data_IF_690840515890
#
_entry.id   IF_690840515890
#
_cell.length_a   1.000
_cell.length_b   1.000
_cell.length_c   1.000
_cell.angle_alpha   90.00
_cell.angle_beta   90.00
_cell.angle_gamma   90.00
#
_symmetry.space_group_name_H-M   'P 1'
#
loop_
_entity.id
_entity.type
_entity.pdbx_description
1 polymer ?
#
# COMPACT_ATOMS: atom_id res chain seq x y z
N UNK A 1 9.17 8.60 -30.54
CA UNK A 1 10.05 7.86 -29.75
C UNK A 1 8.50 7.69 -28.62
N UNK A 2 8.24 6.51 -28.17
CA UNK A 2 6.94 6.16 -27.18
C UNK A 2 7.73 5.95 -25.62
N UNK A 3 7.18 7.20 -24.86
CA UNK A 3 7.89 7.26 -23.28
C UNK A 3 7.08 6.90 -22.18
N UNK A 4 6.76 5.69 -21.66
CA UNK A 4 6.11 5.64 -20.70
C UNK A 4 6.69 5.88 -19.06
N UNK A 5 6.21 6.36 -18.58
CA UNK A 5 5.98 7.48 -17.61
C UNK A 5 5.62 7.07 -16.50
N UNK A 6 6.15 6.32 -15.61
CA UNK A 6 5.68 5.44 -14.04
C UNK A 6 6.37 5.36 -12.96
N UNK A 7 6.19 6.74 -12.42
CA UNK A 7 6.71 7.22 -10.96
C UNK A 7 5.98 6.57 -9.69
N UNK A 8 6.47 6.09 -9.00
CA UNK A 8 6.06 6.39 -7.08
C UNK A 8 5.99 7.63 -7.06
N UNK A 9 5.21 7.85 -5.79
CA UNK A 9 5.30 9.03 -4.93
C UNK A 9 6.59 9.42 -4.66
N UNK A 10 6.56 10.56 -4.42
CA UNK A 10 7.75 11.93 -3.77
C UNK A 10 7.59 12.15 -2.32
N UNK A 11 7.93 10.89 -1.81
CA UNK A 11 7.21 11.13 -0.06
C UNK A 11 7.51 12.50 0.21
N UNK A 12 6.48 13.12 0.90
CA UNK A 12 6.44 14.34 1.55
C UNK A 12 6.17 15.58 0.60
N UNK A 13 6.57 15.51 -0.88
CA UNK A 13 6.45 16.51 -1.77
C UNK A 13 5.75 16.35 -2.84
N UNK A 14 5.25 15.60 -3.38
CA UNK A 14 4.37 15.21 -4.24
C UNK A 14 3.67 13.34 -4.45
N UNK A 15 2.27 13.40 -4.81
CA UNK A 15 1.75 12.21 -4.73
C UNK A 15 2.51 11.45 -6.34
N UNK A 16 1.98 10.14 -6.46
CA UNK A 16 2.53 9.53 -8.13
C UNK A 16 1.80 10.52 -8.95
N UNK A 17 0.60 10.84 -9.20
CA UNK A 17 0.06 11.67 -9.91
C UNK A 17 0.66 12.82 -10.49
N UNK A 18 1.19 13.63 -9.60
CA UNK A 18 1.95 15.31 -9.31
C UNK A 18 3.38 14.82 -10.22
N UNK A 19 3.69 13.63 -9.67
CA UNK A 19 5.79 12.87 -10.11
C UNK A 19 5.11 12.79 -11.44
N UNK A 20 4.42 11.88 -12.61
CA UNK A 20 4.16 11.72 -13.56
C UNK A 20 3.90 12.75 -14.12
N UNK A 21 2.99 13.62 -14.12
CA UNK A 21 2.75 14.79 -14.55
C UNK A 21 3.44 15.67 -14.95
N UNK A 22 4.65 16.27 -14.10
CA UNK A 22 5.62 16.42 -13.56
C UNK A 22 7.07 16.39 -14.46
N UNK A 23 7.10 15.49 -14.75
CA UNK A 23 7.94 14.16 -15.44
C UNK A 23 7.67 14.57 -17.14
N UNK A 24 6.38 13.95 -17.15
CA UNK A 24 5.28 13.93 -18.51
C UNK A 24 5.51 15.27 -18.80
N UNK A 25 5.37 16.98 -18.54
CA UNK A 25 5.48 18.17 -18.96
C UNK A 25 7.07 18.78 -19.33
N UNK A 26 7.92 18.00 -18.67
CA UNK A 26 9.21 18.16 -18.32
C UNK A 26 9.81 17.45 -20.05
N UNK A 27 9.28 16.14 -20.19
CA UNK A 27 9.58 15.33 -20.69
C UNK A 27 9.05 16.25 -22.55
N UNK A 28 7.71 16.17 -22.21
CA UNK A 28 7.07 17.49 -23.96
C UNK A 28 8.19 18.09 -24.08
N UNK A 29 8.85 19.11 -22.88
CA UNK A 29 9.35 20.88 -23.54
C UNK A 29 10.89 19.74 -23.91
N UNK A 30 11.79 18.41 -23.22
CA UNK A 30 12.56 18.39 -23.72
C UNK A 30 12.79 18.06 -25.35
N UNK A 31 11.91 16.96 -25.32
CA UNK A 31 11.23 16.46 -26.88
C UNK A 31 9.66 16.36 -27.28
N UNK A 32 9.46 17.74 -28.19
CA UNK A 32 8.21 17.88 -28.34
C UNK A 32 7.65 16.99 -29.38
N UNK A 33 8.46 15.26 -29.66
CA UNK A 33 8.36 14.87 -30.58
C UNK A 33 7.48 13.42 -29.69
N UNK A 34 8.28 13.06 -28.89
CA UNK A 34 7.43 11.87 -28.18
C UNK A 34 6.15 12.17 -27.83
N UNK A 35 5.47 10.76 -28.21
CA UNK A 35 4.71 10.02 -27.47
C UNK A 35 4.40 10.29 -25.56
N UNK A 36 3.91 10.39 -25.10
CA UNK A 36 4.21 10.28 -23.72
C UNK A 36 2.73 9.41 -22.83
N UNK A 37 3.09 8.22 -22.12
CA UNK A 37 2.02 7.67 -21.25
C UNK A 37 2.51 7.73 -20.05
N UNK A 38 1.62 8.30 -19.03
CA UNK A 38 1.43 8.28 -17.67
C UNK A 38 1.00 7.34 -17.37
N UNK A 39 1.27 6.95 -15.89
CA UNK A 39 0.64 5.30 -15.43
C UNK A 39 1.34 5.62 -13.66
N UNK A 40 1.16 6.19 -13.15
CA UNK A 40 1.19 6.85 -11.58
C UNK A 40 1.23 5.19 -10.96
N UNK A 41 2.39 5.13 -10.33
CA UNK A 41 2.78 3.59 -9.16
C UNK A 41 2.08 3.73 -8.07
N UNK A 42 2.31 2.41 -7.60
CA UNK A 42 2.21 2.66 -5.82
C UNK A 42 3.08 1.05 -5.46
N UNK A 43 3.54 1.37 -4.27
CA UNK A 43 3.66 -0.67 -3.76
C UNK A 43 2.73 -0.82 -2.55
N UNK A 44 1.68 -0.48 -3.20
CA UNK A 44 1.05 -1.09 -2.00
C UNK A 44 0.52 -0.64 -0.32
N UNK A 45 1.36 0.30 -0.45
CA UNK A 45 1.20 1.48 0.95
C UNK A 45 -0.17 2.54 0.32
N UNK A 46 0.28 3.81 1.40
CA UNK A 46 -0.18 4.76 1.37
C UNK A 46 -0.06 5.21 0.31
N UNK A 47 -1.80 5.98 -0.77
CA UNK A 47 -1.65 6.31 -1.95
C UNK A 47 -2.22 5.61 -3.20
N UNK A 48 -1.95 4.20 -2.85
CA UNK A 48 -2.16 3.51 -3.84
C UNK A 48 -3.33 3.65 -4.25
N UNK A 49 -4.49 3.75 -3.54
CA UNK A 49 -5.94 4.33 -4.17
C UNK A 49 -5.92 5.67 -4.89
N UNK A 50 -5.29 6.07 -4.86
CA UNK A 50 -4.96 7.82 -5.99
C UNK A 50 -4.60 7.47 -6.87
N UNK A 51 -2.97 6.51 -6.94
CA UNK A 51 -2.22 5.60 -8.14
C UNK A 51 -3.41 5.22 -9.11
N UNK A 52 -4.27 4.04 -8.55
CA UNK A 52 -5.17 3.28 -9.28
C UNK A 52 -6.18 4.06 -9.84
N UNK A 53 -6.58 5.32 -9.18
CA UNK A 53 -7.71 6.31 -10.15
C UNK A 53 -7.41 7.23 -10.73
N UNK A 54 -5.65 7.59 -10.81
CA UNK A 54 -4.88 8.42 -11.97
C UNK A 54 -4.96 7.35 -13.27
N UNK A 55 -4.49 6.09 -13.03
CA UNK A 55 -4.06 4.88 -13.98
C UNK A 55 -5.03 4.76 -14.85
N UNK A 56 -6.33 4.38 -13.93
CA UNK A 56 -7.03 3.86 -14.73
C UNK A 56 -8.40 4.22 -14.60
N UNK A 57 -8.68 5.42 -13.81
CA UNK A 57 -9.94 6.08 -14.06
C UNK A 57 -10.91 5.76 -12.70
N UNK A 58 -12.31 5.85 -12.59
CA UNK A 58 -13.32 5.38 -11.01
C UNK A 58 -13.52 6.22 -10.68
N UNK A 59 -14.30 5.95 -9.29
CA UNK A 59 -15.00 6.62 -8.47
C UNK A 59 -14.48 6.40 -6.98
N UNK A 60 -13.94 7.26 -6.53
CA UNK A 60 -13.70 7.46 -4.95
C UNK A 60 -15.20 8.05 -4.38
N UNK A 61 -15.09 6.68 -3.39
CA UNK A 61 -16.26 6.95 -2.40
C UNK A 61 -15.98 7.30 -1.22
N UNK A 62 -16.54 8.48 -0.52
CA UNK A 62 -16.78 8.77 1.32
C UNK A 62 -17.60 7.79 2.04
N UNK A 63 -17.10 7.29 3.50
CA UNK A 63 -17.53 6.63 4.09
C UNK A 63 -17.33 7.07 5.66
N UNK A 64 -18.33 7.94 6.78
CA UNK A 64 -18.02 8.09 7.69
C UNK A 64 -17.98 6.93 8.77
N UNK A 65 -16.72 5.87 8.76
CA UNK A 65 -16.44 5.06 9.53
C UNK A 65 -15.62 5.08 10.87
N UNK A 66 -15.98 4.31 11.96
CA UNK A 66 -14.56 4.21 13.14
C UNK A 66 -13.02 4.64 13.41
N UNK A 67 -12.78 5.61 13.60
CA UNK A 67 -11.24 5.83 13.73
C UNK A 67 -10.46 5.04 14.42
N UNK A 68 -9.48 4.90 14.68
CA UNK A 68 -8.67 3.78 15.46
C UNK A 68 -8.74 3.75 16.81
N UNK A 69 -8.97 5.06 17.56
CA UNK A 69 -9.72 5.17 18.84
C UNK A 69 -11.28 4.84 18.97
N UNK A 70 -12.04 4.93 17.89
CA UNK A 70 -13.77 4.86 17.76
C UNK A 70 -14.02 6.49 17.78
N UNK A 71 -13.30 7.23 17.82
CA UNK A 71 -13.91 8.44 16.80
C UNK A 71 -14.42 8.40 15.77
N UNK A 72 -15.31 9.06 15.13
CA UNK A 72 -15.93 8.92 13.83
C UNK A 72 -15.04 9.96 12.93
N UNK A 73 -14.29 9.01 11.44
CA UNK A 73 -13.74 9.58 10.75
C UNK A 73 -14.53 9.62 9.35
N UNK A 74 -14.10 10.69 8.06
CA UNK A 74 -14.44 10.53 6.92
C UNK A 74 -13.18 9.89 6.19
N UNK A 75 -13.66 8.58 5.54
CA UNK A 75 -12.42 7.91 5.01
C UNK A 75 -13.10 7.61 4.04
N UNK A 76 -12.18 7.02 2.90
CA UNK A 76 -12.19 6.97 1.48
C UNK A 76 -11.82 5.51 1.14
N UNK A 77 -12.91 5.29 -0.01
CA UNK A 77 -12.18 3.68 -0.97
C UNK A 77 -12.43 4.24 -2.32
N UNK A 78 -11.98 3.25 -3.25
CA UNK A 78 -12.39 3.46 -4.71
C UNK A 78 -13.00 2.42 -5.04
N UNK A 79 -13.38 2.62 -6.24
CA UNK A 79 -13.86 1.28 -7.41
C UNK A 79 -13.57 1.90 -8.61
N UNK A 80 -12.45 0.72 -9.52
CA UNK A 80 -11.68 1.33 -10.01
C UNK A 80 -12.33 0.28 -11.25
N UNK A 81 -12.46 0.61 -12.80
CA UNK A 81 -12.58 -0.38 -13.68
C UNK A 81 -11.09 -1.18 -13.72
N UNK A 82 -11.50 -2.78 -13.52
CA UNK A 82 -10.35 -3.20 -14.48
C UNK A 82 -10.45 -4.47 -15.49
N UNK A 83 -9.84 -5.10 -16.18
CA UNK A 83 -10.76 -6.01 -17.56
C UNK A 83 -11.32 -7.14 -16.94
N UNK A 84 -11.15 -7.57 -15.43
CA UNK A 84 -11.53 -8.63 -15.08
C UNK A 84 -12.57 -8.10 -14.09
N UNK A 85 -13.26 -6.81 -14.62
CA UNK A 85 -14.55 -6.20 -13.67
C UNK A 85 -13.93 -5.54 -12.31
N UNK A 86 -14.74 -4.66 -12.38
CA UNK A 86 -14.39 -3.45 -10.82
C UNK A 86 -13.50 -3.82 -9.77
N UNK A 87 -12.92 -3.52 -9.40
CA UNK A 87 -11.62 -3.28 -8.52
C UNK A 87 -12.23 -2.34 -7.11
N UNK A 88 -12.59 -2.96 -5.85
CA UNK A 88 -12.47 -2.13 -5.00
C UNK A 88 -11.17 -1.74 -4.20
N UNK A 89 -10.63 -0.35 -4.42
CA UNK A 89 -9.65 -0.45 -3.33
C UNK A 89 -9.68 0.26 -2.29
N UNK A 90 -9.27 -0.41 -0.58
CA UNK A 90 -9.31 0.09 1.00
C UNK A 90 -8.01 0.48 0.80
N UNK A 91 -8.18 1.29 1.34
CA UNK A 91 -6.52 1.65 2.55
C UNK A 91 -7.13 1.84 3.61
N UNK A 92 -6.39 1.07 4.32
CA UNK A 92 -6.31 0.89 6.18
C UNK A 92 -5.76 2.12 6.59
N UNK A 93 -4.81 2.79 6.31
CA UNK A 93 -4.36 4.13 6.76
C UNK A 93 -5.43 5.00 7.18
N UNK A 94 -6.68 5.44 5.97
CA UNK A 94 -7.27 6.00 5.87
C UNK A 94 -8.83 6.03 6.71
N UNK A 95 -8.53 4.78 7.66
CA UNK A 95 -9.40 4.68 8.75
C UNK A 95 -8.97 4.06 9.90
N UNK A 96 -7.97 3.24 9.87
CA UNK A 96 -7.01 3.38 11.06
C UNK A 96 -5.55 3.57 11.46
N UNK A 97 -4.87 4.52 10.73
CA UNK A 97 -4.09 5.04 10.17
C UNK A 97 -3.44 5.33 11.52
N UNK A 98 -1.68 5.14 11.27
CA UNK A 98 -1.19 5.87 12.51
C UNK A 98 -1.21 7.44 12.42
N UNK A 99 -1.56 7.85 11.28
CA UNK A 99 -1.73 9.33 11.23
C UNK A 99 -2.61 9.87 11.84
N UNK A 100 -3.91 9.40 12.04
CA UNK A 100 -5.35 9.88 12.27
C UNK A 100 -4.88 10.21 13.84
N UNK A 101 -4.14 9.37 14.56
CA UNK A 101 -3.79 9.59 16.17
C UNK A 101 -2.25 10.38 16.24
N UNK A 102 -2.45 11.40 17.53
CA UNK A 102 -1.31 12.40 17.85
C UNK A 102 -0.53 11.59 18.61
N UNK A 103 0.76 11.86 18.67
CA UNK A 103 1.89 11.07 19.46
C UNK A 103 1.36 10.54 20.75
N UNK A 104 0.99 11.30 21.39
CA UNK A 104 0.11 11.54 22.71
C UNK A 104 -0.64 10.43 23.43
N UNK A 105 -1.55 10.00 22.09
CA UNK A 105 -2.88 9.36 22.56
C UNK A 105 -2.65 7.56 21.25
N UNK A 106 -1.31 8.01 21.45
CA UNK A 106 -0.96 5.93 20.63
C UNK A 106 -1.26 5.09 21.58
N UNK A 107 -1.85 4.21 21.64
CA UNK A 107 -2.01 3.16 22.61
C UNK A 107 -2.17 2.08 21.79
N UNK A 108 -1.42 1.13 21.10
CA UNK A 108 -2.08 -0.29 20.46
C UNK A 108 -2.86 -1.43 21.33
N UNK A 109 -2.97 -0.88 22.43
CA UNK A 109 -3.82 -2.34 23.11
C UNK A 109 -5.21 -1.86 22.97
N UNK A 110 -5.69 -0.32 22.57
CA UNK A 110 -7.07 -0.03 22.35
C UNK A 110 -7.54 0.11 21.44
N UNK A 111 -6.42 0.35 20.06
CA UNK A 111 -6.22 0.80 18.61
C UNK A 111 -7.35 -0.19 17.75
N UNK A 112 -8.41 0.08 17.06
CA UNK A 112 -8.91 -1.09 16.23
C UNK A 112 -8.86 -0.87 14.54
N UNK A 113 -8.84 -2.03 14.25
CA UNK A 113 -9.35 -2.10 12.89
C UNK A 113 -10.77 -2.08 12.19
N UNK A 114 -11.63 -1.93 13.19
CA UNK A 114 -12.81 -1.17 12.82
C UNK A 114 -13.27 -0.64 12.21
N UNK A 115 -13.06 0.14 11.44
CA UNK A 115 -12.72 1.13 10.53
C UNK A 115 -12.56 0.74 9.15
N UNK A 116 -11.63 0.05 9.22
CA UNK A 116 -10.90 -0.55 7.50
C UNK A 116 -12.06 -1.85 7.66
N UNK A 117 -12.66 -2.37 8.36
CA UNK A 117 -13.71 -3.66 8.35
C UNK A 117 -14.94 -2.63 7.35
N UNK A 118 -15.25 -1.46 8.17
CA UNK A 118 -16.56 -0.63 7.81
C UNK A 118 -16.40 -0.24 6.35
N UNK A 119 -14.85 -0.09 6.05
CA UNK A 119 -14.68 0.03 4.26
C UNK A 119 -14.76 -0.83 3.53
N UNK A 120 -14.45 -2.11 3.83
CA UNK A 120 -14.30 -3.09 3.50
C UNK A 120 -15.88 -3.68 3.08
N UNK A 121 -16.64 -3.60 4.05
CA UNK A 121 -18.20 -3.87 4.27
C UNK A 121 -19.16 -2.50 3.11
N UNK A 122 -18.64 -1.37 3.18
CA UNK A 122 -18.69 -0.67 1.93
C UNK A 122 -18.43 -0.44 0.81
N UNK A 123 -17.28 -1.24 0.30
CA UNK A 123 -17.21 -1.46 -1.23
C UNK A 123 -17.59 -2.49 -1.42
N UNK A 124 -17.77 -3.62 -0.52
CA UNK A 124 -18.29 -4.98 -1.08
C UNK A 124 -19.92 -4.65 -1.08
N UNK A 125 -20.85 -3.94 -0.70
CA UNK A 125 -22.28 -3.25 -0.92
C UNK A 125 -22.13 -2.29 -1.81
N UNK A 126 -21.40 -1.68 -2.68
CA UNK A 126 -21.22 -1.20 -3.74
C UNK A 126 -21.28 -2.00 -4.80
N UNK A 127 -21.13 -3.51 -4.86
CA UNK A 127 -21.24 -4.13 -5.82
C UNK A 127 -19.87 -4.82 -6.51
N UNK A 128 -18.90 -4.46 -5.73
CA UNK A 128 -17.38 -5.01 -6.07
C UNK A 128 -16.96 -6.43 -5.58
N UNK A 129 -16.85 -7.37 -6.49
CA UNK A 129 -16.63 -9.05 -6.03
C UNK A 129 -14.81 -9.44 -5.96
N UNK A 130 -14.25 -8.22 -5.82
CA UNK A 130 -12.66 -7.84 -5.50
C UNK A 130 -12.57 -6.77 -5.02
N UNK A 131 -11.42 -7.03 -3.82
CA UNK A 131 -11.46 -6.12 -2.93
C UNK A 131 -9.80 -5.78 -2.82
N UNK A 132 -9.00 -4.98 -3.20
CA UNK A 132 -7.62 -4.88 -2.86
C UNK A 132 -7.51 -4.22 -1.42
N UNK A 133 -6.77 -4.81 -0.89
CA UNK A 133 -6.76 -4.07 0.63
C UNK A 133 -4.66 -4.03 0.72
N UNK A 134 -4.90 -2.61 0.77
CA UNK A 134 -3.49 -1.73 1.48
C UNK A 134 -3.44 -1.67 2.95
N UNK A 135 -2.67 -2.38 3.21
CA UNK A 135 -2.31 -2.63 5.20
C UNK A 135 -1.18 -1.58 6.00
N UNK A 136 -0.58 -1.18 4.98
CA UNK A 136 0.74 0.12 5.25
C UNK A 136 0.08 1.19 5.82
N UNK A 137 0.97 2.27 6.87
CA UNK A 137 0.50 3.04 7.80
C UNK A 137 -0.32 2.66 9.02
N UNK A 138 -0.24 1.24 9.53
CA UNK A 138 -1.40 1.24 10.47
C UNK A 138 -1.03 1.48 11.79
N UNK A 139 -1.88 2.08 12.70
CA UNK A 139 -2.13 2.16 14.16
C UNK A 139 -2.16 1.57 15.19
N UNK A 140 -2.94 0.67 14.58
CA UNK A 140 -3.80 -0.85 14.90
C UNK A 140 -2.87 -2.78 15.65
N UNK A 141 -2.92 -2.85 16.63
CA UNK A 141 -1.79 -4.25 16.71
C UNK A 141 -3.17 -5.26 17.47
N UNK A 142 -4.55 -5.34 17.14
CA UNK A 142 -5.67 -6.14 17.23
C UNK A 142 -5.86 -7.63 16.25
N UNK A 143 -4.83 -8.00 16.10
CA UNK A 143 -5.16 -8.95 14.90
C UNK A 143 -6.33 -8.80 13.27
N UNK A 144 -6.90 -7.93 12.84
CA UNK A 144 -7.53 -7.54 12.39
C UNK A 144 -9.35 -7.75 13.10
N UNK A 145 -9.21 -7.92 14.23
CA UNK A 145 -10.28 -8.17 15.01
C UNK A 145 -11.57 -7.48 15.18
N UNK A 146 -11.28 -5.88 15.37
CA UNK A 146 -12.05 -4.63 14.71
C UNK A 146 -12.82 -4.78 13.40
N UNK A 147 -12.19 -5.02 12.25
CA UNK A 147 -12.38 -5.34 11.22
C UNK A 147 -13.57 -6.30 10.55
N UNK A 148 -12.94 -7.44 11.27
CA UNK A 148 -14.01 -8.61 11.51
C UNK A 148 -15.03 -8.30 12.36
N UNK A 149 -15.08 -7.87 13.01
CA UNK A 149 -16.70 -7.62 13.58
C UNK A 149 -17.04 -6.94 13.09
N UNK A 150 -16.33 -5.46 12.51
CA UNK A 150 -17.17 -4.99 11.53
C UNK A 150 -18.06 -5.31 10.10
N UNK A 151 -17.48 -6.95 9.74
CA UNK A 151 -17.94 -7.23 8.72
C UNK A 151 -18.95 -8.50 8.58
N UNK A 152 -19.15 -8.71 10.14
CA UNK A 152 -20.06 -9.28 10.70
C UNK A 152 -19.46 -10.65 11.24
N UNK A 153 -18.30 -10.90 12.05
CA UNK A 153 -17.63 -12.19 12.60
C UNK A 153 -18.20 -11.99 14.16
N UNK A 154 -18.42 -12.71 14.77
CA UNK A 154 -18.56 -12.85 16.38
C UNK A 154 -17.05 -13.24 17.01
N UNK A 155 -16.86 -11.96 17.36
CA UNK A 155 -15.45 -12.73 18.75
C UNK A 155 -15.95 -12.71 19.94
N UNK A 156 -16.28 -13.47 20.55
CA UNK A 156 -17.08 -13.84 21.91
C UNK A 156 -15.83 -14.56 22.90
N UNK A 157 -16.60 -13.97 24.45
CA UNK A 157 -15.88 -14.15 25.43
C UNK A 157 -16.55 -15.73 25.88
N UNK A 158 -15.94 -15.81 27.19
CA UNK A 158 -16.61 -17.03 27.36
C UNK A 158 -17.73 -17.19 28.06
N UNK A 159 -18.19 -16.09 28.18
CA UNK A 159 -19.95 -15.21 28.61
C UNK A 159 -20.97 -15.63 27.40
N UNK A 160 -19.82 -15.42 26.35
CA UNK A 160 -21.01 -15.20 25.02
C UNK A 160 -21.15 -13.95 24.50
N UNK A 161 -20.48 -12.98 24.82
CA UNK A 161 -20.52 -11.21 24.84
C UNK A 161 -19.46 -11.47 23.89
N UNK A 162 -19.48 -10.70 23.06
CA UNK A 162 -19.25 -9.34 21.83
C UNK A 162 -17.87 -9.42 22.58
N UNK A 163 -16.78 -9.20 22.34
CA UNK A 163 -15.44 -8.61 22.55
C UNK A 163 -15.14 -7.39 22.13
N UNK A 164 -14.57 -6.01 23.91
CA UNK A 164 -14.15 -4.79 23.33
C UNK A 164 -12.98 -4.61 22.24
N UNK A 165 -13.20 -3.09 21.96
CA UNK A 165 -11.71 -2.84 20.90
C UNK A 165 -10.64 -2.69 21.62
N UNK A 166 -9.77 -3.25 20.55
CA UNK A 166 -8.58 -3.20 20.95
C UNK A 166 -7.62 -4.41 20.97
N UNK A 167 -5.98 -4.72 20.84
CA UNK A 167 -5.41 -5.72 20.76
C UNK A 167 -5.84 -6.37 21.92
N UNK A 168 -5.76 -5.68 23.33
CA UNK A 168 -5.64 -6.11 24.58
C UNK A 168 -7.10 -6.81 24.85
N UNK A 169 -8.20 -6.60 24.39
CA UNK A 169 -9.23 -7.67 24.32
C UNK A 169 -9.23 -9.48 24.11
N UNK A 170 -8.11 -8.91 22.83
CA UNK A 170 -7.86 -10.56 22.60
C UNK A 170 -7.44 -11.90 23.67
N UNK A 171 -7.13 -11.24 24.79
CA UNK A 171 -6.93 -12.35 25.92
C UNK A 171 -8.02 -12.86 26.43
N UNK A 172 -9.49 -12.03 26.01
CA UNK A 172 -10.30 -12.91 26.25
C UNK A 172 -11.29 -13.73 25.70
N UNK A 173 -11.17 -13.65 24.26
CA UNK A 173 -11.61 -14.36 23.25
C UNK A 173 -11.65 -15.90 23.42
N UNK A 174 -12.86 -16.46 23.62
CA UNK A 174 -13.21 -17.78 23.56
C UNK A 174 -14.00 -18.45 22.62
N UNK A 175 -14.55 -17.91 21.49
CA UNK A 175 -15.08 -18.18 20.75
C UNK A 175 -14.94 -17.54 19.34
N UNK A 176 -15.03 -17.85 17.48
CA UNK A 176 -15.23 -16.94 16.80
C UNK A 176 -16.29 -17.95 15.84
N UNK A 177 -17.58 -16.76 15.55
CA UNK A 177 -18.77 -17.45 15.19
C UNK A 177 -18.67 -16.67 13.82
N UNK A 178 -18.44 -17.42 12.73
CA UNK A 178 -18.80 -16.72 11.19
C UNK A 178 -20.07 -16.80 11.07
N UNK A 179 -21.09 -17.21 11.83
CA UNK A 179 -22.30 -17.60 10.62
C UNK A 179 -22.68 -16.61 10.49
N UNK A 180 -22.92 -15.01 11.02
CA UNK A 180 -23.17 -13.92 10.86
C UNK A 180 -22.44 -13.13 10.16
N UNK A 181 -21.18 -13.10 9.33
CA UNK A 181 -20.38 -12.48 8.19
C UNK A 181 -21.13 -12.20 7.03
N UNK A 182 -21.03 -10.88 6.88
CA UNK A 182 -22.42 -10.36 5.58
C UNK A 182 -21.85 -10.97 4.33
N UNK A 183 -23.10 -11.06 3.64
CA UNK A 183 -23.21 -11.69 2.54
C UNK A 183 -22.39 -11.36 1.22
N UNK A 184 -22.37 -10.43 0.99
CA UNK A 184 -21.46 -9.32 -0.11
C UNK A 184 -19.66 -9.70 0.44
N UNK A 185 -19.97 -9.63 1.74
CA UNK A 185 -18.32 -9.82 2.07
C UNK A 185 -17.92 -11.46 2.20
N UNK A 186 -19.09 -12.09 1.87
CA UNK A 186 -18.61 -13.82 1.75
C UNK A 186 -18.38 -13.96 0.42
N UNK A 187 -19.12 -13.45 -0.75
CA UNK A 187 -19.44 -13.38 -1.72
C UNK A 187 -18.00 -12.70 -2.50
N UNK A 188 -17.06 -11.74 -1.43
CA UNK A 188 -16.00 -11.31 -2.31
C UNK A 188 -14.95 -12.10 -2.43
N UNK A 189 -14.07 -11.38 -3.32
CA UNK A 189 -12.32 -12.33 -3.29
C UNK A 189 -11.57 -11.35 -2.86
N UNK A 190 -10.84 -11.24 -1.56
CA UNK A 190 -9.65 -10.43 -1.36
C UNK A 190 -8.34 -10.60 -1.52
N UNK A 191 -7.77 -9.50 -1.52
CA UNK A 191 -6.11 -9.75 -2.34
C UNK A 191 -5.56 -8.51 -0.78
N UNK A 192 -4.49 -8.58 0.14
CA UNK A 192 -4.11 -7.83 0.93
C UNK A 192 -2.77 -7.29 0.31
N UNK A 193 -2.26 -6.34 -0.21
CA UNK A 193 -0.59 -5.76 -0.65
C UNK A 193 -0.59 -5.53 0.53
N UNK A 194 1.63 -6.03 0.67
CA UNK A 194 2.00 -6.41 1.43
C UNK A 194 3.55 -6.41 1.36
N UNK A 195 4.63 -5.86 1.57
CA UNK A 195 5.52 -6.42 1.28
C UNK A 195 6.55 -6.61 2.36
N UNK A 196 6.19 -6.73 3.86
CA UNK A 196 6.78 -7.41 4.78
C UNK A 196 6.20 -9.16 5.12
N UNK A 197 7.43 -9.34 5.23
CA UNK A 197 6.74 -11.02 5.58
C UNK A 197 7.02 -11.48 7.25
N UNK A 198 7.07 -10.35 8.02
CA UNK A 198 7.20 -10.63 9.24
C UNK A 198 6.10 -11.69 10.09
N UNK A 199 6.17 -12.57 10.54
CA UNK A 199 5.29 -13.71 10.92
C UNK A 199 4.65 -12.98 12.35
N UNK A 200 3.32 -13.65 12.76
CA UNK A 200 2.25 -12.97 13.63
C UNK A 200 3.03 -12.20 14.91
N UNK A 201 3.30 -13.55 15.65
CA UNK A 201 3.92 -13.61 16.73
C UNK A 201 5.54 -14.04 16.80
N UNK A 202 6.24 -13.45 18.30
CA UNK A 202 7.60 -14.00 18.39
C UNK A 202 8.71 -12.34 18.23
N UNK A 203 10.05 -12.46 18.04
CA UNK A 203 10.74 -12.14 18.41
C UNK A 203 10.80 -10.84 17.20
N UNK A 204 10.20 -11.44 15.94
CA UNK A 204 9.85 -11.03 14.63
C UNK A 204 8.55 -10.65 14.35
N UNK A 205 7.68 -10.60 15.42
CA UNK A 205 6.56 -10.58 14.81
C UNK A 205 5.70 -9.17 14.79
N UNK A 206 4.70 -9.31 15.24
CA UNK A 206 3.84 -7.74 14.94
C UNK A 206 4.17 -6.76 15.71
N UNK A 207 3.93 -7.38 16.65
CA UNK A 207 4.05 -6.32 18.46
C UNK A 207 5.62 -5.90 18.57
N UNK A 208 6.43 -6.80 18.37
CA UNK A 208 7.83 -6.50 18.38
C UNK A 208 8.58 -5.77 17.64
N UNK A 209 7.98 -5.62 16.49
CA UNK A 209 8.88 -5.03 15.47
C UNK A 209 8.18 -3.62 15.66
N UNK A 210 6.27 -3.93 15.13
CA UNK A 210 5.62 -2.24 14.89
C UNK A 210 4.86 -1.56 15.68
N UNK A 211 5.03 -2.82 17.51
CA UNK A 211 4.79 -2.22 18.51
C UNK A 211 4.84 -1.07 19.15
N UNK A 212 6.72 -0.80 19.25
CA UNK A 212 7.36 0.90 19.84
C UNK A 212 6.81 2.07 19.14
N UNK A 213 6.61 1.81 17.82
CA UNK A 213 6.07 3.47 16.65
C UNK A 213 4.64 3.14 16.86
N UNK A 214 3.93 2.91 17.55
CA UNK A 214 2.27 2.84 17.79
C UNK A 214 2.12 3.34 19.34
N UNK A 215 3.44 3.28 19.68
CA UNK A 215 3.27 3.83 21.05
C UNK A 215 2.99 2.34 22.61
N UNK A 216 3.61 1.49 21.96
CA UNK A 216 3.58 0.21 23.23
C UNK A 216 5.01 0.39 23.88
N UNK A 217 4.88 -0.03 25.07
CA UNK A 217 6.20 -0.14 25.31
C UNK A 217 6.55 -1.51 25.61
N UNK A 218 7.56 -1.47 26.66
CA UNK A 218 7.90 -3.20 26.23
C UNK A 218 7.26 -4.19 26.64
N UNK A 219 6.55 -3.77 27.89
CA UNK A 219 5.43 -4.61 28.75
C UNK A 219 4.52 -4.67 27.66
N UNK A 220 3.77 -3.71 26.81
CA UNK A 220 2.67 -3.54 25.86
C UNK A 220 2.94 -4.77 24.67
N UNK A 221 4.19 -4.48 24.32
CA UNK A 221 4.75 -5.62 22.96
C UNK A 221 4.62 -6.80 23.66
N UNK A 222 5.29 -7.34 25.07
CA UNK A 222 5.19 -8.70 25.37
C UNK A 222 3.31 -9.05 26.11
N UNK A 223 2.26 -8.17 26.46
CA UNK A 223 0.97 -8.18 26.39
C UNK A 223 0.21 -8.70 25.14
N UNK A 224 0.63 -7.70 23.90
CA UNK A 224 0.17 -7.94 22.99
C UNK A 224 0.42 -8.89 21.82
N UNK A 225 1.80 -9.36 22.30
CA UNK A 225 2.31 -10.76 21.53
C UNK A 225 1.85 -11.53 22.02
N UNK A 226 1.32 -12.10 23.24
CA UNK A 226 0.60 -13.09 23.82
C UNK A 226 -0.73 -12.75 23.01
N UNK A 227 -2.12 -12.04 23.18
CA UNK A 227 -2.67 -11.71 23.16
C UNK A 227 -2.92 -12.25 21.20
N UNK A 228 -2.00 -11.86 20.76
CA UNK A 228 -2.21 -11.97 18.67
C UNK A 228 -1.63 -13.64 18.70
N UNK A 229 -1.30 -14.34 20.06
CA UNK A 229 -0.78 -15.61 20.00
C UNK A 229 -1.98 -16.31 20.73
N UNK A 230 -2.72 -15.72 21.31
CA UNK A 230 -4.00 -16.66 22.17
C UNK A 230 -5.12 -16.36 20.35
N UNK A 231 -5.32 -15.27 19.55
CA UNK A 231 -6.03 -14.81 18.67
C UNK A 231 -5.78 -16.03 17.34
N UNK A 232 -4.36 -16.74 17.22
CA UNK A 232 -4.19 -17.48 16.65
C UNK A 232 -4.32 -18.90 16.50
N UNK A 233 -4.12 -19.27 18.17
CA UNK A 233 -4.88 -20.52 18.50
C UNK A 233 -6.10 -20.61 18.73
N UNK A 234 -6.90 -19.58 18.88
CA UNK A 234 -8.61 -19.70 18.55
C UNK A 234 -9.19 -19.80 16.78
N UNK A 235 -8.13 -19.27 16.32
CA UNK A 235 -8.55 -18.93 14.84
C UNK A 235 -8.22 -20.64 14.29
N UNK A 236 -7.15 -21.09 15.26
CA UNK A 236 -6.94 -22.66 14.49
C UNK A 236 -7.27 -23.65 15.22
N UNK A 237 -8.17 -23.71 16.40
CA UNK A 237 -8.97 -24.43 16.68
C UNK A 237 -10.63 -24.49 16.35
N UNK A 238 -11.40 -22.87 16.08
CA UNK A 238 -12.36 -22.86 15.56
C UNK A 238 -12.31 -22.94 13.63
N UNK A 239 -11.74 -21.75 13.14
CA UNK A 239 -11.19 -22.57 11.48
C UNK A 239 -10.43 -23.20 10.89
N UNK A 240 -9.53 -23.87 11.65
CA UNK A 240 -8.53 -24.51 11.32
C UNK A 240 -7.31 -24.20 10.55
N UNK A 241 -7.00 -23.20 10.55
CA UNK A 241 -6.42 -22.02 9.98
C UNK A 241 -4.79 -21.93 10.82
N UNK A 242 -3.44 -22.30 10.51
CA UNK A 242 -2.63 -21.62 11.19
C UNK A 242 -1.93 -20.35 10.49
N UNK A 243 -1.89 -19.10 11.31
CA UNK A 243 -1.35 -18.08 10.38
C UNK A 243 -0.59 -17.22 11.58
N UNK A 244 -0.12 -18.33 12.74
CA UNK A 244 1.39 -17.71 13.27
C UNK A 244 2.79 -17.42 12.79
N UNK A 245 3.29 -18.64 11.44
CA UNK A 245 4.32 -18.29 10.97
C UNK A 245 4.09 -17.90 9.34
N UNK A 246 2.98 -17.31 9.15
CA UNK A 246 2.71 -17.51 7.83
C UNK A 246 3.51 -16.04 7.79
N UNK A 247 4.13 -15.92 6.67
CA UNK A 247 4.90 -14.59 6.12
C UNK A 247 4.02 -13.96 5.58
N UNK A 248 4.07 -12.59 6.25
CA UNK A 248 3.10 -11.03 6.29
C UNK A 248 2.51 -11.40 7.28
N UNK A 249 1.59 -12.54 7.63
CA UNK A 249 0.65 -12.80 9.06
C UNK A 249 0.88 -11.68 10.42
N UNK A 250 1.54 -11.22 10.04
CA UNK A 250 2.73 -10.03 11.47
C UNK A 250 2.13 -8.49 10.67
N UNK A 251 1.72 -8.41 9.39
CA UNK A 251 1.88 -7.15 8.96
C UNK A 251 0.61 -6.48 9.50
N UNK A 252 0.90 -5.10 9.52
CA UNK A 252 0.09 -4.00 10.16
C UNK A 252 -0.72 -4.00 11.63
N UNK A 253 0.24 -5.25 12.47
CA UNK A 253 -0.40 -5.41 14.06
C UNK A 253 -1.08 -6.77 13.82
N UNK A 254 -1.16 -7.34 12.65
CA UNK A 254 -1.66 -8.88 12.59
C UNK A 254 -2.99 -9.21 11.78
N UNK A 255 -2.95 -7.80 10.74
CA UNK A 255 -4.19 -7.81 10.64
C UNK A 255 -4.14 -8.45 8.96
N UNK A 256 -2.82 -8.99 8.60
CA UNK A 256 -2.47 -9.68 7.53
C UNK A 256 -2.95 -10.90 7.44
N UNK A 257 -2.73 -11.24 9.28
CA UNK A 257 -3.40 -13.00 9.01
C UNK A 257 -4.90 -12.77 9.51
N UNK A 258 -5.13 -11.81 10.34
CA UNK A 258 -6.78 -11.54 9.95
C UNK A 258 -7.59 -11.39 8.92
N UNK A 259 -6.84 -10.81 7.74
CA UNK A 259 -7.83 -10.64 6.55
C UNK A 259 -7.31 -11.96 5.96
N UNK A 260 -6.18 -12.90 5.92
CA UNK A 260 -6.51 -14.34 5.63
C UNK A 260 -7.74 -15.32 6.55
N UNK A 261 -8.02 -14.91 7.97
CA UNK A 261 -8.55 -16.31 8.46
C UNK A 261 -9.82 -15.94 8.46
N UNK A 262 -10.67 -14.56 8.44
CA UNK A 262 -11.52 -14.07 8.76
C UNK A 262 -12.38 -14.06 6.98
N UNK A 263 -11.26 -13.73 5.95
CA UNK A 263 -12.07 -13.22 4.13
C UNK A 263 -11.16 -14.35 3.70
N UNK A 264 -10.57 -15.21 3.75
CA UNK A 264 -9.58 -16.05 2.88
C UNK A 264 -9.13 -15.23 1.87
N UNK A 265 -8.43 -14.27 2.14
CA UNK A 265 -6.98 -13.39 1.86
C UNK A 265 -6.20 -13.81 1.28
N UNK A 266 -5.65 -13.29 0.58
CA UNK A 266 -4.16 -13.78 -0.39
C UNK A 266 -3.37 -12.22 0.02
N UNK A 267 -2.07 -12.63 0.34
CA UNK A 267 -0.86 -11.70 0.98
C UNK A 267 -0.32 -11.69 -0.92
N UNK A 268 -0.23 -10.87 -1.02
CA UNK A 268 0.74 -10.60 -2.51
C UNK A 268 1.59 -9.04 -2.04
N UNK A 269 3.03 -9.46 -2.99
CA UNK A 269 3.68 -8.07 -3.09
C UNK A 269 2.89 -7.06 -3.65
N UNK A 270 2.95 -5.81 -3.20
CA UNK A 270 1.81 -4.37 -3.26
C UNK A 270 2.25 -3.88 -4.57
N UNK A 271 3.55 -4.07 -5.05
CA UNK A 271 3.91 -3.62 -6.09
C UNK A 271 3.24 -4.65 -7.16
N UNK A 272 3.19 -5.71 -7.15
CA UNK A 272 3.00 -6.73 -8.08
C UNK A 272 1.68 -6.49 -8.00
N UNK A 273 0.59 -6.42 -7.27
CA UNK A 273 -0.88 -6.09 -7.60
C UNK A 273 -1.02 -4.74 -8.34
N UNK A 274 -0.26 -3.71 -8.07
CA UNK A 274 -0.66 -2.42 -8.86
C UNK A 274 -0.39 -2.64 -10.10
N UNK A 275 1.11 -2.94 -10.49
CA UNK A 275 1.59 -3.61 -11.73
C UNK A 275 0.67 -4.50 -12.33
N UNK A 276 -0.18 -5.37 -11.99
CA UNK A 276 -1.48 -6.28 -12.69
C UNK A 276 -2.37 -5.52 -12.73
N UNK A 277 -2.88 -4.55 -11.85
CA UNK A 277 -4.07 -4.02 -12.00
C UNK A 277 -4.25 -2.60 -13.12
N UNK A 278 -2.72 -1.96 -13.32
CA UNK A 278 -2.40 -1.41 -14.64
C UNK A 278 -2.11 -1.52 -15.58
N UNK A 279 -1.94 -3.02 -15.55
CA UNK A 279 -1.44 -3.84 -17.15
C UNK A 279 0.06 -3.06 -17.41
N UNK A 280 0.98 -3.02 -16.55
CA UNK A 280 2.06 -2.50 -16.68
C UNK A 280 3.00 -2.95 -17.46
N UNK A 281 2.75 -4.21 -17.93
CA UNK A 281 3.91 -4.87 -19.17
C UNK A 281 3.31 -4.93 -20.20
N UNK A 282 1.72 -5.02 -20.25
CA UNK A 282 1.59 -4.35 -22.23
C UNK A 282 1.65 -2.84 -22.34
N UNK A 283 1.85 -1.72 -21.26
CA UNK A 283 2.05 -0.61 -21.75
C UNK A 283 3.92 -0.41 -21.80
N UNK A 284 4.76 -1.29 -21.30
CA UNK A 284 5.73 -1.72 -21.42
C UNK A 284 6.04 -1.93 -22.42
N UNK A 285 5.69 -3.04 -23.29
CA UNK A 285 5.68 -3.92 -24.59
C UNK A 285 5.41 -2.95 -25.67
N UNK A 286 4.82 -1.62 -25.70
CA UNK A 286 4.86 -0.55 -26.52
C UNK A 286 5.45 0.47 -26.15
N UNK A 287 6.34 0.62 -25.19
CA UNK A 287 7.16 2.43 -25.19
C UNK A 287 8.81 1.42 -25.72
N UNK A 288 9.49 2.87 -26.20
CA UNK A 288 10.26 2.41 -26.38
C UNK A 288 11.62 3.14 -25.23
N UNK A 289 11.00 3.72 -24.28
CA UNK A 289 11.43 4.30 -22.78
C UNK A 289 10.75 3.89 -21.87
N UNK A 290 11.60 3.93 -21.00
CA UNK A 290 10.31 3.84 -19.60
C UNK A 290 11.44 4.83 -18.53
N UNK A 291 10.73 5.70 -18.38
CA UNK A 291 10.96 6.86 -16.79
C UNK A 291 9.87 6.33 -15.70
N UNK A 292 11.00 6.09 -14.23
CA UNK A 292 10.58 5.84 -13.26
C UNK A 292 10.97 6.80 -11.96
N UNK A 293 10.34 6.55 -11.18
CA UNK A 293 11.29 7.30 -9.87
C UNK A 293 10.70 7.62 -8.69
N UNK A 294 11.34 8.03 -7.45
CA UNK A 294 10.80 8.24 -6.52
C UNK A 294 11.32 9.45 -5.34
N UNK A 295 10.97 9.77 -4.33
CA UNK A 295 11.54 10.56 -3.62
C UNK A 295 12.99 10.54 -3.04
N UNK A 296 13.23 9.17 -2.94
CA UNK A 296 14.35 8.78 -2.27
C UNK A 296 14.78 7.46 -2.76
N UNK A 297 15.86 7.21 -3.85
CA UNK A 297 15.93 6.23 -4.73
C UNK A 297 17.13 5.24 -3.36
N UNK A 298 17.15 4.37 -2.84
CA UNK A 298 18.12 3.81 -2.15
C UNK A 298 18.41 2.30 -2.56
N UNK A 299 18.44 1.37 -1.16
CA UNK A 299 18.95 -0.03 -1.16
C UNK A 299 17.76 -0.76 -1.39
N UNK A 300 16.36 0.18 -0.56
CA UNK A 300 15.26 -0.41 -0.53
C UNK A 300 14.39 -0.56 -2.01
N UNK A 301 14.89 0.35 -2.63
CA UNK A 301 14.20 0.80 -3.86
C UNK A 301 13.88 -0.10 -4.78
N UNK A 302 15.34 -1.31 -4.62
CA UNK A 302 15.91 -1.79 -5.73
C UNK A 302 15.34 -3.68 -5.32
N UNK A 303 14.21 -3.18 -3.82
CA UNK A 303 13.79 -4.60 -3.94
C UNK A 303 12.41 -3.93 -3.03
N UNK A 304 11.59 -4.67 -3.55
CA UNK A 304 9.78 -4.87 -3.40
C UNK A 304 9.18 -3.23 -3.75
N UNK A 305 9.84 -2.35 -3.58
CA UNK A 305 9.37 -0.67 -3.96
C UNK A 305 8.89 -0.82 -5.82
N UNK A 306 7.86 0.13 -5.94
CA UNK A 306 7.34 0.76 -7.22
C UNK A 306 8.53 0.80 -8.43
N UNK A 307 9.35 1.74 -8.33
CA UNK A 307 10.52 1.70 -9.10
C UNK A 307 11.34 0.08 -9.59
N UNK A 308 11.74 -0.83 -8.45
CA UNK A 308 12.02 -1.65 -8.54
C UNK A 308 11.35 -2.70 -9.79
N UNK A 309 9.97 -2.56 -9.41
CA UNK A 309 8.99 -3.56 -10.53
C UNK A 309 9.18 -2.77 -11.85
N UNK A 310 8.72 -2.05 -11.74
CA UNK A 310 8.79 -0.98 -13.19
C UNK A 310 10.33 -1.39 -14.28
N UNK A 311 11.42 -1.10 -13.28
CA UNK A 311 12.39 -0.98 -14.18
C UNK A 311 13.02 -3.13 -14.23
N UNK A 312 12.12 -3.81 -13.50
CA UNK A 312 12.05 -5.26 -13.66
C UNK A 312 11.56 -5.26 -15.19
N UNK A 313 10.49 -5.01 -15.33
CA UNK A 313 9.95 -5.36 -16.78
C UNK A 313 10.05 -4.63 -17.23
N UNK A 314 10.56 -3.84 -17.79
CA UNK A 314 11.43 -2.66 -18.92
C UNK A 314 13.07 -3.66 -19.04
N UNK A 315 13.43 -4.20 -17.96
CA UNK A 315 14.60 -5.52 -18.54
C UNK A 315 14.32 -6.57 -19.25
N UNK A 316 13.31 -6.95 -18.54
CA UNK A 316 12.05 -8.05 -19.02
C UNK A 316 12.40 -7.86 -20.68
N UNK A 317 11.43 -6.40 -20.60
CA UNK A 317 11.56 -6.24 -22.49
C UNK A 317 12.78 -5.70 -23.22
N UNK A 318 13.67 -5.47 -22.30
CA UNK A 318 15.39 -5.00 -22.80
C UNK A 318 15.33 -3.67 -23.14
N UNK A 319 14.07 -3.00 -22.60
CA UNK A 319 13.75 -1.19 -22.72
C UNK A 319 15.31 -0.53 -22.10
N UNK A 320 15.23 0.42 -22.51
CA UNK A 320 16.02 1.49 -21.49
C UNK A 320 15.07 1.68 -20.88
N UNK A 321 15.68 1.90 -19.32
CA UNK A 321 15.20 2.93 -18.36
C UNK A 321 15.92 4.14 -17.92
N UNK A 322 14.99 4.93 -17.90
CA UNK A 322 15.56 6.53 -16.34
C UNK A 322 14.94 6.53 -14.85
N UNK A 323 15.39 6.91 -14.08
CA UNK A 323 15.32 6.96 -12.69
C UNK A 323 15.47 8.38 -12.66
N UNK A 324 14.08 9.20 -12.46
CA UNK A 324 14.35 10.35 -11.75
C UNK A 324 14.04 10.69 -10.24
N UNK A 325 14.74 10.81 -9.47
CA UNK A 325 14.63 10.98 -8.15
C UNK A 325 14.91 11.93 -6.98
N UNK A 326 14.67 12.34 -6.08
CA UNK A 326 14.38 13.63 -5.49
C UNK A 326 16.23 13.67 -5.20
N UNK A 327 16.34 12.47 -4.05
CA UNK A 327 17.87 12.17 -3.95
C UNK A 327 18.30 10.10 -4.02
N UNK A 328 19.58 10.25 -4.69
CA UNK A 328 19.97 9.23 -4.61
C UNK A 328 21.17 8.74 -4.05
N UNK A 329 21.00 7.23 -3.45
CA UNK A 329 22.03 6.93 -2.81
C UNK A 329 22.74 5.32 -3.43
N UNK A 330 22.10 4.69 -4.40
CA UNK A 330 22.24 4.22 -4.72
C UNK A 330 22.22 3.89 -6.63
N UNK A 331 23.03 3.54 -7.60
CA UNK A 331 22.74 2.72 -8.51
C UNK A 331 22.34 1.76 -9.27
N UNK A 332 21.50 1.46 -10.06
CA UNK A 332 20.55 0.17 -10.48
C UNK A 332 21.42 -0.11 -11.32
N UNK A 333 21.59 -1.58 -11.72
CA UNK A 333 22.04 -2.04 -13.11
C UNK A 333 21.34 -1.84 -13.76
N UNK A 334 21.82 -1.22 -15.34
CA UNK A 334 20.96 -1.07 -16.14
C UNK A 334 19.82 -0.25 -16.45
N UNK A 335 20.20 1.63 -15.63
CA UNK A 335 19.19 2.08 -15.74
C UNK A 335 20.05 3.44 -15.22
N UNK A 336 19.78 4.47 -15.70
CA UNK A 336 20.39 6.05 -15.49
C UNK A 336 19.77 6.90 -14.27
N UNK A 337 20.16 6.89 -13.23
CA UNK A 337 19.84 8.03 -12.01
C UNK A 337 19.54 9.31 -12.30
N UNK A 338 18.75 9.71 -12.02
CA UNK A 338 19.36 11.19 -12.12
C UNK A 338 18.79 11.97 -11.13
N UNK A 339 19.24 12.27 -9.86
CA UNK A 339 18.71 13.12 -8.60
C UNK A 339 18.64 14.53 -8.70
N UNK A 340 17.25 14.82 -8.34
CA UNK A 340 17.19 16.85 -8.18
C UNK A 340 18.34 17.19 -6.99
N UNK A 341 18.52 16.50 -6.00
CA UNK A 341 19.55 16.62 -5.01
C UNK A 341 20.91 17.17 -5.85
N UNK A 342 21.10 16.12 -6.23
CA UNK A 342 22.50 16.46 -6.98
C UNK A 342 22.81 17.56 -7.94
N UNK A 343 21.30 18.04 -9.01
CA UNK A 343 21.76 19.15 -9.71
C UNK A 343 20.93 20.25 -8.95
N UNK A 344 20.31 20.45 -8.19
CA UNK A 344 19.89 21.84 -7.65
C UNK A 344 20.30 21.73 -6.27
N UNK A 345 20.57 21.29 -5.60
CA UNK A 345 20.81 20.84 -4.43
C UNK A 345 19.46 20.51 -3.18
N UNK A 346 19.65 19.57 -2.07
CA UNK A 346 18.81 19.07 -1.10
C UNK A 346 17.45 20.04 -0.98
N UNK A 347 17.85 21.16 -0.30
CA UNK A 347 17.06 22.37 0.03
C UNK A 347 15.87 22.54 -0.46
N UNK A 348 16.19 22.98 -2.21
CA UNK A 348 15.87 23.34 -3.34
C UNK A 348 15.03 22.61 -3.54
N UNK A 349 15.15 20.90 -3.96
CA UNK A 349 14.74 19.69 -4.07
C UNK A 349 13.26 19.45 -3.43
N UNK A 350 13.41 19.51 -2.23
CA UNK A 350 12.28 18.98 -0.98
C UNK A 350 11.12 20.42 -1.41
N UNK A 351 11.81 21.81 -1.28
CA UNK A 351 11.14 23.00 -1.13
C UNK A 351 10.31 23.36 -2.66
N UNK A 352 11.30 22.93 -3.96
CA UNK A 352 10.26 23.01 -5.23
C UNK A 352 10.31 21.89 -6.12
N UNK A 353 10.08 20.77 -5.38
CA UNK A 353 10.66 19.39 -6.25
C UNK A 353 9.58 19.28 -7.48
N UNK A 354 8.28 19.79 -7.44
CA UNK A 354 7.56 20.11 -8.50
C UNK A 354 8.49 20.79 -9.89
N UNK A 355 8.88 21.95 -9.82
CA UNK A 355 9.14 22.73 -10.88
C UNK A 355 10.74 22.23 -11.08
N UNK A 356 11.53 21.52 -9.58
CA UNK A 356 12.36 20.90 -10.83
C UNK A 356 12.74 19.75 -11.10
N UNK A 357 12.02 18.94 -10.92
CA UNK A 357 11.32 18.07 -11.20
C UNK A 357 10.54 17.68 -13.24
N UNK A 358 10.13 18.70 -13.35
CA UNK A 358 9.65 19.04 -14.59
C UNK A 358 11.33 19.39 -15.46
N UNK A 359 11.98 20.40 -15.21
CA UNK A 359 13.21 21.11 -15.55
C UNK A 359 14.21 19.50 -15.61
N UNK A 360 14.83 19.01 -14.76
CA UNK A 360 15.31 17.60 -14.23
C UNK A 360 14.59 16.35 -16.08
N UNK A 361 13.63 16.45 -15.92
CA UNK A 361 12.65 15.62 -17.34
C UNK A 361 13.22 16.18 -18.32
N UNK A 362 13.15 17.50 -18.38
CA UNK A 362 13.55 18.17 -19.61
C UNK A 362 14.87 18.52 -20.32
N UNK A 363 15.76 18.43 -19.26
CA UNK A 363 16.98 18.32 -19.68
C UNK A 363 17.54 16.72 -20.12
N UNK A 364 16.91 15.62 -19.49
CA UNK A 364 16.94 14.56 -19.66
C UNK A 364 16.45 14.10 -20.96
N UNK A 365 15.45 14.36 -21.38
CA UNK A 365 14.74 14.11 -22.35
C UNK A 365 15.60 14.53 -23.99
N UNK A 366 15.76 16.41 -23.46
CA UNK A 366 16.59 17.02 -24.66
C UNK A 366 17.95 15.45 -24.73
N UNK A 367 18.92 15.59 -24.01
CA UNK A 367 19.60 14.73 -24.14
C UNK A 367 19.56 13.17 -24.64
N UNK A 368 18.66 12.54 -24.37
CA UNK A 368 18.43 11.22 -25.10
C UNK A 368 17.73 11.34 -26.33
N UNK A 369 16.88 12.39 -26.38
CA UNK A 369 16.58 12.56 -28.32
C UNK A 369 17.90 13.31 -28.57
N UNK A 370 18.93 13.89 -28.45
CA UNK A 370 19.82 14.61 -29.45
C UNK A 370 21.21 12.97 -29.63
N UNK A 371 20.80 11.92 -29.04
CA UNK A 371 21.93 10.30 -28.75
C UNK A 371 21.11 9.55 -29.81
N UNK A 372 19.74 9.97 -30.49
CA UNK A 372 19.20 8.72 -30.97
C UNK A 372 18.89 9.34 -33.11
N UNK A 373 19.51 10.22 -33.09
CA UNK A 373 19.72 10.87 -34.59
C UNK A 373 20.99 10.29 -34.91
N UNK A 374 20.86 9.28 -35.84
CA UNK A 374 22.15 8.67 -36.51
C UNK A 374 22.36 9.83 -37.06
N UNK A 375 23.95 10.54 -37.19
CA UNK A 375 24.25 11.51 -37.51
C UNK A 375 24.80 10.96 -39.51
N UNK A 376 23.68 11.90 -40.05
CA UNK A 376 23.76 11.79 -41.26
C UNK A 376 25.04 12.32 -42.34
#
# INVERSE_FOLDING_TARGET
MRVLVAPDKFKGTLTAEEAAEAIARGWERGDPTAEIETVPMADGGEGTLDALIAALGGERLTQEVSGPLGDPVGAEFAVVPTETGPLGVVEMARASGLALISPARRDPRRTTTRGTGELILAACRAGVERVLVCIGGSATNDGGAGMAQAVGVRLLDSRGVDLGPGGGALLELATIDMTTLDPSVRAASFVVATDVDNPLVGPHGASAVYGPQKGATAEDVALLDRALGHLAAVIHRDLGLDIRTVPGGGAAGGVGGGLMAFLGAHLRPGVDVVMQAVRLRERVEKADLVVTGEGTFDEQSLHGKAPAGVLRVAEEFRLPAVVLCGQKHVDPSGAQVFALADRFGLESAMERTRMLLEDLAAEVAARLGEGGRPRG
#
